data_IF_576128801800
#
_entry.id   IF_576128801800
#
_cell.length_a   1.000
_cell.length_b   1.000
_cell.length_c   1.000
_cell.angle_alpha   90.00
_cell.angle_beta   90.00
_cell.angle_gamma   90.00
#
_symmetry.space_group_name_H-M   'P 1'
#
loop_
_entity.id
_entity.type
_entity.pdbx_description
1 polymer ?
#
# COMPACT_ATOMS: atom_id res chain seq x y z
N UNK A 1 4.50 -19.18 6.44
CA UNK A 1 3.50 -19.80 6.44
C UNK A 1 2.73 -19.25 5.40
N UNK A 2 2.54 -17.92 5.22
CA UNK A 2 1.47 -17.36 4.43
C UNK A 2 1.77 -17.94 2.56
N UNK A 3 3.42 -17.49 2.67
CA UNK A 3 3.58 -18.09 1.12
C UNK A 3 3.55 -19.92 0.90
N UNK A 4 3.45 -20.84 1.77
CA UNK A 4 3.32 -22.21 1.88
C UNK A 4 2.09 -22.62 1.85
N UNK A 5 1.23 -22.07 3.05
CA UNK A 5 0.15 -22.80 3.32
C UNK A 5 -1.34 -21.83 2.73
N UNK A 6 -0.98 -20.65 1.90
CA UNK A 6 -2.24 -19.21 1.54
C UNK A 6 -2.70 -18.80 3.58
N UNK A 7 -3.58 -17.79 3.13
CA UNK A 7 -4.05 -16.82 4.15
C UNK A 7 -5.25 -18.67 4.73
N UNK A 8 -5.73 -19.31 4.46
CA UNK A 8 -6.51 -20.08 5.28
C UNK A 8 -6.08 -21.10 6.03
N UNK A 9 -4.41 -21.22 5.71
CA UNK A 9 -3.00 -22.22 6.36
C UNK A 9 -3.37 -21.03 8.04
N UNK A 10 -3.30 -19.75 8.05
CA UNK A 10 -2.81 -19.28 9.11
C UNK A 10 -3.55 -18.70 9.88
N UNK A 11 -3.29 -19.58 11.10
CA UNK A 11 -4.53 -19.65 12.54
C UNK A 11 -3.08 -19.33 13.52
N UNK A 12 -3.91 -18.67 14.50
CA UNK A 12 -2.98 -18.74 15.85
C UNK A 12 -2.16 -19.82 15.66
N UNK A 13 -3.18 -20.79 16.08
CA UNK A 13 -2.27 -22.14 16.10
C UNK A 13 -1.18 -22.79 15.26
N UNK A 14 -1.07 -22.01 13.87
CA UNK A 14 0.07 -22.17 12.79
C UNK A 14 0.97 -21.24 13.48
N UNK A 15 0.68 -20.12 13.98
CA UNK A 15 1.73 -18.83 14.21
C UNK A 15 2.75 -19.49 15.43
N UNK A 16 1.88 -19.88 16.17
CA UNK A 16 2.45 -20.20 17.50
C UNK A 16 3.50 -21.23 17.47
N UNK A 17 3.00 -22.59 16.68
CA UNK A 17 3.91 -23.54 16.38
C UNK A 17 5.17 -23.22 15.71
N UNK A 18 5.32 -22.32 14.77
CA UNK A 18 5.95 -21.63 14.11
C UNK A 18 6.51 -20.42 14.95
N UNK A 19 6.47 -20.13 15.77
CA UNK A 19 6.91 -19.44 16.85
C UNK A 19 7.62 -20.18 18.10
N UNK A 20 7.41 -20.90 17.92
CA UNK A 20 8.09 -21.83 19.42
C UNK A 20 7.17 -21.55 20.18
N UNK A 21 6.21 -20.80 20.10
CA UNK A 21 4.97 -20.46 21.47
C UNK A 21 4.21 -21.51 21.49
N UNK A 22 4.06 -21.62 23.34
CA UNK A 22 2.74 -22.65 23.56
C UNK A 22 1.80 -21.62 23.23
N UNK A 23 0.21 -22.61 23.14
CA UNK A 23 -0.60 -21.92 22.96
C UNK A 23 -1.25 -20.83 23.91
N UNK A 24 -1.06 -21.07 25.13
CA UNK A 24 -1.62 -20.21 25.92
C UNK A 24 -1.02 -18.71 25.83
N UNK A 25 0.88 -18.44 25.77
CA UNK A 25 0.94 -17.37 25.22
C UNK A 25 0.72 -16.82 24.16
N UNK A 26 -0.02 -17.28 22.89
CA UNK A 26 0.30 -16.72 21.82
C UNK A 26 -1.59 -15.72 22.34
N UNK A 27 -2.39 -16.89 22.93
CA UNK A 27 -4.28 -16.34 23.05
C UNK A 27 -4.06 -15.53 24.22
N UNK A 28 -2.89 -15.37 24.53
CA UNK A 28 -2.79 -13.76 25.45
C UNK A 28 -2.77 -12.33 24.17
N UNK A 29 -2.03 -12.67 23.53
CA UNK A 29 -2.09 -11.84 21.96
C UNK A 29 -2.78 -11.64 21.28
N UNK A 30 -3.39 -13.10 20.94
CA UNK A 30 -4.54 -12.82 19.94
C UNK A 30 -5.60 -13.36 20.34
N UNK A 31 -6.86 -13.22 20.61
CA UNK A 31 -7.93 -13.58 20.84
C UNK A 31 -9.00 -14.43 19.43
N UNK A 32 -8.84 -13.81 18.47
CA UNK A 32 -9.00 -14.49 17.21
C UNK A 32 -7.84 -14.41 16.01
N UNK A 33 -8.13 -14.98 14.81
CA UNK A 33 -7.45 -15.23 13.21
C UNK A 33 -7.94 -13.62 12.76
N UNK A 34 -8.26 -13.30 12.64
CA UNK A 34 -8.65 -11.75 12.49
C UNK A 34 -8.15 -10.79 13.21
N UNK A 35 -7.77 -10.74 14.59
CA UNK A 35 -7.09 -10.06 15.25
C UNK A 35 -5.56 -10.12 15.30
N UNK A 36 -4.67 -11.64 15.04
CA UNK A 36 -3.49 -11.74 14.27
C UNK A 36 -3.23 -11.19 12.90
N UNK A 37 -4.17 -11.13 12.11
CA UNK A 37 -4.18 -10.89 10.59
C UNK A 37 -4.36 -9.82 10.65
N UNK A 38 -4.76 -8.57 11.68
CA UNK A 38 -4.66 -7.17 11.78
C UNK A 38 -3.67 -6.99 11.96
N UNK A 39 -3.07 -7.63 12.92
CA UNK A 39 -1.93 -7.11 14.00
C UNK A 39 -1.03 -7.31 12.50
N UNK A 40 -0.78 -7.97 11.62
CA UNK A 40 0.28 -8.55 10.90
C UNK A 40 0.20 -7.43 9.66
N UNK A 41 -0.87 -7.28 9.11
CA UNK A 41 -1.12 -5.99 8.35
C UNK A 41 -0.38 -5.03 8.71
N UNK A 42 -0.84 -4.43 9.66
CA UNK A 42 -0.09 -3.04 10.61
C UNK A 42 1.43 -3.35 10.52
N UNK A 43 1.65 -4.47 10.77
CA UNK A 43 3.45 -4.27 10.65
C UNK A 43 3.80 -4.69 9.30
N UNK A 44 2.89 -5.05 8.32
CA UNK A 44 3.90 -4.56 6.86
C UNK A 44 3.41 -3.41 6.43
N UNK A 45 2.12 -2.28 6.61
CA UNK A 45 1.98 -0.95 6.76
C UNK A 45 3.30 -0.45 6.94
N UNK A 46 3.62 -0.34 8.16
CA UNK A 46 4.72 -0.25 9.03
C UNK A 46 6.15 -0.23 8.48
N UNK A 47 6.53 -1.11 7.72
CA UNK A 47 7.45 -1.72 6.98
C UNK A 47 7.38 -0.72 5.63
N UNK A 48 6.42 -0.69 5.08
CA UNK A 48 5.74 0.41 3.81
C UNK A 48 6.30 1.75 4.23
N UNK A 49 6.18 1.49 5.60
CA UNK A 49 6.30 3.33 5.39
C UNK A 49 7.31 3.77 5.64
N UNK A 50 8.26 2.86 6.61
CA UNK A 50 9.56 2.77 6.54
C UNK A 50 10.81 2.82 5.21
N UNK A 51 9.72 2.04 4.48
CA UNK A 51 10.42 1.79 3.10
C UNK A 51 10.86 3.29 2.02
N UNK A 52 10.22 3.71 2.28
CA UNK A 52 9.92 5.09 1.81
C UNK A 52 10.00 6.70 2.67
N UNK A 53 9.91 6.63 3.96
CA UNK A 53 10.42 7.63 4.86
C UNK A 53 11.34 8.56 4.47
N UNK A 54 12.39 7.67 4.04
CA UNK A 54 13.96 8.25 3.45
C UNK A 54 14.17 9.04 2.10
N UNK A 55 13.15 8.26 1.26
CA UNK A 55 13.10 8.78 -0.06
C UNK A 55 13.15 10.61 0.15
N UNK A 56 14.30 11.32 -0.83
CA UNK A 56 14.30 12.65 -1.57
C UNK A 56 14.49 13.22 -2.56
N UNK A 57 13.97 13.60 -3.19
CA UNK A 57 14.83 13.73 -4.47
C UNK A 57 13.16 14.73 -5.24
N UNK A 58 12.81 14.50 -6.82
CA UNK A 58 12.50 14.84 -7.02
C UNK A 58 10.78 14.80 -6.58
N UNK A 59 9.74 15.77 -6.39
CA UNK A 59 8.74 15.24 -6.03
C UNK A 59 7.13 13.98 -6.60
N UNK A 60 7.84 14.15 -7.96
CA UNK A 60 7.17 13.81 -8.64
C UNK A 60 7.30 11.80 -8.54
N UNK A 61 8.99 11.74 -8.42
CA UNK A 61 9.49 10.67 -8.30
C UNK A 61 8.70 9.69 -6.38
N UNK A 62 9.07 10.60 -5.79
CA UNK A 62 8.65 10.51 -4.14
C UNK A 62 6.97 9.89 -4.39
N UNK A 63 6.54 10.63 -5.07
CA UNK A 63 4.73 10.05 -5.28
C UNK A 63 4.51 8.84 -5.77
N UNK A 64 5.11 8.90 -6.65
CA UNK A 64 5.37 7.29 -7.76
C UNK A 64 5.57 6.33 -7.06
N UNK A 65 6.88 6.71 -6.14
CA UNK A 65 7.09 5.52 -5.71
C UNK A 65 6.46 5.43 -3.86
N UNK A 66 5.81 6.12 -3.17
CA UNK A 66 4.78 6.01 -2.92
C UNK A 66 3.66 4.74 -3.22
N UNK A 67 3.22 5.50 -3.80
CA UNK A 67 2.18 4.63 -4.76
C UNK A 67 2.29 3.53 -5.32
N UNK A 68 3.54 3.04 -5.44
CA UNK A 68 4.11 1.98 -6.03
C UNK A 68 4.36 0.81 -4.82
N UNK A 69 4.29 1.56 -3.76
CA UNK A 69 4.84 0.75 -2.67
C UNK A 69 4.03 0.13 -1.87
N UNK A 70 2.67 0.43 -1.97
CA UNK A 70 1.13 0.11 -1.71
C UNK A 70 0.62 -0.89 -2.91
N UNK A 71 1.48 -1.22 -3.66
CA UNK A 71 1.09 -2.58 -4.65
C UNK A 71 2.25 -3.61 -4.68
N UNK A 72 1.76 -5.15 -5.00
CA UNK A 72 2.65 -6.46 -5.03
C UNK A 72 3.54 -6.00 -5.95
N UNK A 73 4.71 -5.41 -5.54
CA UNK A 73 5.57 -5.13 -6.10
C UNK A 73 6.76 -6.34 -6.23
N UNK A 74 7.32 -6.68 -5.81
CA UNK A 74 8.59 -7.79 -4.43
C UNK A 74 7.89 -9.02 -3.92
N UNK A 75 8.14 -10.05 -3.64
CA UNK A 75 8.03 -10.89 -2.44
C UNK A 75 7.10 -10.29 -1.08
N UNK A 76 7.64 -9.25 -0.60
CA UNK A 76 7.42 -8.83 0.30
C UNK A 76 5.79 -8.01 0.86
N UNK A 77 5.66 -7.44 -0.78
CA UNK A 77 4.81 -6.73 -0.49
C UNK A 77 3.13 -7.51 -1.18
N UNK A 78 3.76 -8.66 -2.05
CA UNK A 78 2.92 -9.62 -2.68
C UNK A 78 2.49 -10.69 -0.90
N UNK A 79 3.31 -10.63 -0.36
CA UNK A 79 2.37 -11.20 0.95
C UNK A 79 1.51 -10.58 1.81
N UNK A 80 2.07 -8.85 2.13
CA UNK A 80 1.48 -8.17 3.03
C UNK A 80 0.06 -7.93 2.41
N UNK A 81 -0.28 -7.82 0.76
CA UNK A 81 -1.53 -7.91 0.34
C UNK A 81 -2.34 -8.67 -0.06
N UNK A 82 -1.75 -10.34 0.40
CA UNK A 82 -2.64 -11.66 0.20
C UNK A 82 -3.10 -11.60 1.70
N UNK A 83 -2.69 -10.75 2.48
CA UNK A 83 -3.27 -10.66 4.06
C UNK A 83 -4.29 -9.22 4.00
N UNK A 84 -4.21 -8.34 3.09
CA UNK A 84 -5.47 -7.15 2.85
C UNK A 84 -6.23 -7.79 2.39
N UNK A 85 -6.41 -8.62 1.19
CA UNK A 85 -7.08 -9.46 0.64
C UNK A 85 -8.86 -10.09 1.40
N UNK A 86 -7.43 -10.81 1.99
CA UNK A 86 -8.29 -11.97 3.20
C UNK A 86 -9.22 -11.67 3.92
N UNK A 87 -8.34 -10.46 4.49
CA UNK A 87 -9.43 -9.61 5.14
C UNK A 87 -10.67 -8.46 4.49
N UNK A 88 -10.62 -8.24 3.19
CA UNK A 88 -11.14 -7.42 3.10
C UNK A 88 -12.95 -8.30 2.98
N UNK A 89 -12.88 -9.67 2.38
CA UNK A 89 -13.94 -10.43 2.46
C UNK A 89 -14.73 -11.07 3.93
N UNK A 90 -14.66 -9.95 4.83
CA UNK A 90 -14.37 -10.08 6.41
C UNK A 90 -15.15 -8.66 6.63
N UNK A 91 -15.21 -7.42 6.16
CA UNK A 91 -15.43 -6.41 6.63
C UNK A 91 -16.75 -6.03 7.11
N UNK A 92 -17.51 -6.97 5.67
CA UNK A 92 -19.41 -6.83 5.80
C UNK A 92 -19.53 -7.71 7.07
N UNK A 93 -18.78 -8.61 7.96
CA UNK A 93 -19.48 -8.92 9.41
C UNK A 93 -18.57 -8.82 10.34
N UNK A 94 -17.52 -7.87 10.43
CA UNK A 94 -16.69 -7.44 11.23
C UNK A 94 -16.57 -5.65 11.40
N UNK A 95 -17.51 -5.15 12.05
CA UNK A 95 -17.28 -3.46 11.95
C UNK A 95 -16.18 -3.09 12.83
N UNK A 96 -15.31 -3.98 14.02
CA UNK A 96 -14.55 -3.57 14.33
C UNK A 96 -13.34 -3.41 13.66
N UNK A 97 -13.28 -4.38 12.75
CA UNK A 97 -12.06 -4.56 11.58
C UNK A 97 -12.21 -3.78 11.06
N UNK A 98 -13.13 -3.64 10.04
CA UNK A 98 -13.72 -2.02 8.85
C UNK A 98 -13.23 -0.93 9.52
N UNK A 99 -13.91 -0.44 10.68
CA UNK A 99 -12.97 0.66 11.71
C UNK A 99 -11.53 0.86 11.78
N UNK A 100 -11.01 -0.39 12.17
CA UNK A 100 -9.38 -0.56 11.92
C UNK A 100 -9.12 -0.22 10.47
N UNK A 101 -9.16 -0.99 9.30
CA UNK A 101 -8.71 -1.00 8.25
C UNK A 101 -9.00 0.31 7.77
N UNK A 102 -9.91 1.18 7.98
CA UNK A 102 -11.34 2.62 8.01
C UNK A 102 -10.07 3.76 8.32
N UNK A 103 -9.47 3.22 9.86
CA UNK A 103 -8.42 4.15 9.89
C UNK A 103 -6.85 3.93 9.52
N UNK A 104 -6.61 2.99 8.63
CA UNK A 104 -5.68 2.56 8.50
C UNK A 104 -5.16 2.92 6.99
N UNK A 105 -6.45 2.84 6.02
CA UNK A 105 -6.62 3.36 5.31
C UNK A 105 -6.56 5.16 5.01
N UNK A 106 -7.16 6.02 5.93
CA UNK A 106 -7.18 6.95 5.90
C UNK A 106 -6.14 7.56 6.29
N UNK A 107 -4.64 6.72 7.14
CA UNK A 107 -3.53 7.43 7.41
C UNK A 107 -2.64 7.06 5.89
N UNK A 108 -3.01 6.30 5.10
CA UNK A 108 -2.14 6.07 3.76
C UNK A 108 -3.16 7.13 2.68
N UNK A 109 -4.32 7.60 2.65
CA UNK A 109 -4.62 8.71 2.30
C UNK A 109 -4.06 9.99 2.39
N UNK A 110 -3.56 10.49 3.87
CA UNK A 110 -3.18 11.45 4.17
C UNK A 110 -1.50 11.79 4.10
N UNK A 111 -1.01 10.62 4.04
CA UNK A 111 0.37 10.75 3.10
C UNK A 111 0.02 10.80 1.83
N UNK A 112 -0.42 10.63 1.18
CA UNK A 112 -0.62 10.64 -0.52
C UNK A 112 -1.09 12.57 -0.53
N UNK A 113 -1.79 12.67 0.20
CA UNK A 113 -2.08 14.02 0.40
C UNK A 113 -0.84 15.08 0.48
N UNK A 114 -0.18 14.91 1.38
CA UNK A 114 1.31 15.25 1.71
C UNK A 114 2.29 15.78 0.71
N UNK A 115 2.32 14.28 -0.16
CA UNK A 115 3.37 14.08 -1.10
C UNK A 115 2.29 14.86 -2.44
N UNK A 116 1.30 14.76 -2.67
CA UNK A 116 0.54 15.84 -3.66
C UNK A 116 0.91 17.44 -3.19
N UNK A 117 0.64 17.39 -2.22
CA UNK A 117 1.00 18.60 -1.67
C UNK A 117 2.22 19.40 -2.05
N UNK A 118 3.19 18.73 -1.54
CA UNK A 118 4.74 18.82 -2.06
C UNK A 118 5.09 18.79 -3.20
N UNK A 119 4.23 17.70 -4.37
CA UNK A 119 4.51 18.57 -5.62
C UNK A 119 3.91 19.29 -6.12
N UNK A 120 3.13 19.84 -5.82
CA UNK A 120 2.05 20.81 -6.66
C UNK A 120 2.91 21.88 -5.90
N UNK A 121 3.27 22.51 -4.61
CA UNK A 121 4.40 23.60 -4.02
C UNK A 121 5.68 23.70 -4.57
N UNK A 122 5.98 22.52 -5.16
CA UNK A 122 7.39 22.70 -6.18
C UNK A 122 7.18 22.76 -7.76
N UNK A 123 5.98 23.16 -8.37
CA UNK A 123 5.29 23.05 -9.58
C UNK A 123 5.70 22.19 -10.37
N UNK A 124 5.80 20.73 -9.46
CA UNK A 124 6.60 19.53 -10.55
C UNK A 124 5.19 19.08 -10.85
N UNK A 125 4.04 18.99 -10.52
CA UNK A 125 2.98 19.00 -10.99
C UNK A 125 1.45 19.98 -10.87
N UNK A 126 0.66 19.75 -11.81
CA UNK A 126 -0.41 20.87 -11.89
C UNK A 126 -1.87 19.93 -12.31
N UNK A 127 -2.91 20.84 -11.68
CA UNK A 127 -4.20 19.72 -11.94
C UNK A 127 -5.57 21.20 -11.51
N UNK A 128 -6.63 20.74 -12.11
CA UNK A 128 -7.78 21.12 -11.82
C UNK A 128 -8.42 21.19 -10.79
N UNK A 129 -7.91 19.73 -9.93
CA UNK A 129 -8.55 19.37 -9.21
C UNK A 129 -7.88 19.77 -7.74
N UNK A 130 -8.39 19.87 -6.47
CA UNK A 130 -8.19 20.05 -5.23
C UNK A 130 -7.21 18.99 -5.09
N UNK A 131 -6.11 19.65 -3.92
CA UNK A 131 -5.35 18.45 -3.41
C UNK A 131 -6.02 16.80 -2.94
N UNK A 132 -6.68 17.11 -2.36
CA UNK A 132 -7.27 16.00 -1.32
C UNK A 132 -8.26 15.11 -2.43
N UNK A 133 -9.16 15.78 -4.04
CA UNK A 133 -9.56 15.20 -4.64
C UNK A 133 -8.39 14.30 -5.03
N UNK A 134 -7.35 14.82 -5.68
CA UNK A 134 -6.47 14.23 -6.40
C UNK A 134 -5.99 13.15 -5.68
N UNK A 135 -5.37 13.00 -4.52
CA UNK A 135 -4.64 12.03 -3.52
C UNK A 135 -5.92 11.02 -3.15
N UNK A 136 -7.53 11.27 -2.71
CA UNK A 136 -8.08 10.46 -3.13
C UNK A 136 -7.96 9.42 -4.52
N UNK A 137 -8.30 10.36 -5.50
CA UNK A 137 -8.18 9.24 -7.09
C UNK A 137 -7.01 8.66 -7.36
N UNK A 138 -5.94 9.53 -6.69
CA UNK A 138 -4.90 8.25 -6.73
C UNK A 138 -4.41 7.02 -5.83
N UNK A 139 -5.21 7.68 -4.75
CA UNK A 139 -5.16 6.24 -3.67
C UNK A 139 -6.36 5.24 -4.16
N UNK A 140 -7.36 5.12 -4.89
CA UNK A 140 -8.73 5.01 -5.24
C UNK A 140 -7.92 3.69 -6.56
N UNK A 141 -7.32 5.01 -7.37
CA UNK A 141 -6.59 4.06 -8.58
C UNK A 141 -5.80 2.88 -8.19
N UNK A 142 -4.57 3.23 -6.87
CA UNK A 142 -3.88 2.20 -6.54
C UNK A 142 -4.80 1.28 -6.16
N UNK A 143 -5.67 1.36 -5.01
CA UNK A 143 -6.67 -0.07 -4.47
C UNK A 143 -7.29 -0.65 -5.99
N UNK A 144 -8.00 -0.32 -7.07
CA UNK A 144 -8.17 -0.68 -8.14
C UNK A 144 -7.00 -2.03 -8.86
N UNK A 145 -5.39 -1.49 -8.94
CA UNK A 145 -4.63 -1.91 -9.27
C UNK A 145 -4.37 -3.17 -8.39
N UNK A 146 -4.78 -3.16 -6.88
CA UNK A 146 -4.11 -3.78 -6.10
C UNK A 146 -5.47 -5.05 -6.29
N UNK A 147 -6.32 -5.09 -6.76
CA UNK A 147 -7.08 -6.10 -7.07
C UNK A 147 -7.02 -6.68 -8.41
N UNK A 148 -6.79 -6.10 -8.97
CA UNK A 148 -6.20 -5.99 -10.81
C UNK A 148 -4.90 -7.53 -10.67
N UNK A 149 -4.32 -7.20 -9.60
CA UNK A 149 -3.17 -8.03 -9.43
C UNK A 149 -3.19 -9.38 -8.79
N UNK A 150 -4.67 -9.20 -7.92
CA UNK A 150 -5.30 -10.15 -7.27
C UNK A 150 -5.76 -11.37 -8.34
N UNK A 151 -6.29 -10.79 -9.25
CA UNK A 151 -7.28 -11.21 -10.54
C UNK A 151 -5.82 -12.10 -11.44
N UNK A 152 -4.97 -11.14 -11.88
CA UNK A 152 -4.06 -11.67 -12.63
C UNK A 152 -2.46 -10.93 -12.27
N UNK A 153 -2.10 -11.93 -11.58
CA UNK A 153 -0.67 -12.62 -11.00
C UNK A 153 0.46 -11.95 -11.59
N UNK A 154 0.36 -12.80 -12.41
CA UNK A 154 1.30 -12.63 -13.77
C UNK A 154 1.36 -11.57 -14.80
N UNK A 155 0.53 -10.95 -14.90
CA UNK A 155 0.34 -9.46 -15.78
C UNK A 155 0.68 -8.43 -14.90
N UNK A 156 0.72 -8.35 -13.75
CA UNK A 156 1.30 -7.29 -12.95
C UNK A 156 3.24 -7.21 -12.38
N UNK A 157 3.54 -7.35 -13.28
CA UNK A 157 5.74 -6.75 -13.08
C UNK A 157 5.56 -5.61 -13.07
N UNK A 158 6.55 -5.24 -11.87
CA UNK A 158 6.90 -3.97 -11.22
C UNK A 158 7.29 -3.14 -12.46
N UNK A 159 7.87 -3.20 -13.63
CA UNK A 159 7.69 -1.99 -14.10
C UNK A 159 6.37 -1.89 -15.23
N UNK A 160 5.69 -2.94 -15.17
CA UNK A 160 4.21 -2.18 -15.70
C UNK A 160 3.38 -1.44 -14.59
N UNK A 161 3.23 -1.86 -13.35
CA UNK A 161 3.01 -1.22 -12.77
C UNK A 161 3.24 0.56 -12.40
N UNK A 162 4.78 0.68 -12.17
CA UNK A 162 5.08 1.68 -12.33
C UNK A 162 4.88 2.63 -13.55
N UNK A 163 4.63 2.08 -14.60
CA UNK A 163 3.98 2.39 -16.14
C UNK A 163 2.82 2.81 -15.97
N UNK A 164 1.39 1.95 -14.77
CA UNK A 164 0.45 2.48 -15.15
C UNK A 164 0.11 3.31 -14.19
N UNK A 165 0.63 3.34 -12.77
CA UNK A 165 1.22 4.99 -12.26
C UNK A 165 1.01 6.10 -12.93
N UNK A 166 2.79 5.92 -12.89
CA UNK A 166 3.00 6.99 -14.27
C UNK A 166 2.44 8.06 -14.98
N UNK A 167 1.31 6.83 -15.77
CA UNK A 167 0.56 7.02 -16.93
C UNK A 167 -0.94 7.83 -16.30
N UNK A 168 -1.10 7.08 -15.69
CA UNK A 168 -2.36 7.68 -14.32
C UNK A 168 -2.00 9.13 -14.33
N UNK A 169 -1.12 9.29 -13.43
CA UNK A 169 -0.50 10.69 -12.35
C UNK A 169 -0.86 11.38 -13.67
N UNK A 170 0.20 11.26 -15.02
CA UNK A 170 0.16 11.87 -15.97
C UNK A 170 -1.07 12.47 -16.76
N UNK A 171 -2.46 11.38 -16.38
CA UNK A 171 -3.36 12.19 -17.08
C UNK A 171 -4.52 13.17 -16.16
N UNK A 172 -4.33 12.40 -14.47
CA UNK A 172 -4.80 13.49 -14.00
C UNK A 172 -4.49 14.81 -13.36
N UNK A 173 -2.63 15.03 -13.40
CA UNK A 173 -2.18 15.79 -13.14
C UNK A 173 -1.14 16.01 -14.71
N UNK A 174 -1.04 17.70 -15.12
CA UNK A 174 0.26 17.89 -16.07
C UNK A 174 1.75 17.54 -15.00
N UNK A 175 1.96 16.54 -15.77
CA UNK A 175 3.72 16.65 -14.98
C UNK A 175 5.04 17.60 -15.71
N UNK A 176 5.49 18.50 -14.94
CA UNK A 176 6.75 19.04 -15.49
C UNK A 176 7.78 18.05 -15.65
N UNK A 177 8.47 17.82 -16.64
CA UNK A 177 10.14 18.07 -16.39
C UNK A 177 11.00 18.24 -15.70
N UNK A 178 11.78 17.57 -15.03
CA UNK A 178 12.35 17.70 -13.89
C UNK A 178 13.30 19.01 -13.65
N UNK A 179 13.28 20.25 -13.61
CA UNK A 179 14.45 21.79 -13.83
C UNK A 179 15.87 20.52 -13.22
N UNK A 180 16.31 20.16 -14.56
CA UNK A 180 17.68 19.53 -14.69
C UNK A 180 18.43 19.36 -15.54
N UNK A 181 17.96 20.00 -17.00
CA UNK A 181 18.96 20.14 -17.87
C UNK A 181 19.29 21.70 -18.09
N UNK A 182 19.32 22.68 -17.73
CA UNK A 182 20.03 23.64 -18.13
C UNK A 182 21.52 23.29 -19.10
N UNK A 183 21.80 23.57 -20.04
CA UNK A 183 22.56 24.16 -20.88
C UNK A 183 24.04 23.90 -20.36
N UNK A 184 24.95 23.16 -20.97
CA UNK A 184 26.35 23.33 -21.59
C UNK A 184 26.67 22.91 -22.90
N UNK A 185 26.53 24.18 -23.35
CA UNK A 185 27.43 24.45 -25.55
C UNK A 185 28.82 23.40 -25.26
#
# INVERSE_FOLDING_TARGET
MLARDGIEGVSVRSVAAQAGWTRGVITHYFSDRDELLLYAYRLALQREHASIEHLQGDPVEVLVALLLRALPIDEESSLDYRIFLGMLGRLADRPDLAASLASDHAAYEARVLDAVESALDAGAISTTLTAEALATMLSTYVDGLTVSCAINPDGSTHAHLEKQVSLFLRTVAGVSPASGENATT
#
